data_IF_689096812599
#
_entry.id   IF_689096812599
#
_cell.length_a   1.000
_cell.length_b   1.000
_cell.length_c   1.000
_cell.angle_alpha   90.00
_cell.angle_beta   90.00
_cell.angle_gamma   90.00
#
_symmetry.space_group_name_H-M   'P 1'
#
loop_
_entity.id
_entity.type
_entity.pdbx_description
1 polymer ?
#
# COMPACT_ATOMS: atom_id res chain seq x y z
N UNK A 1 52.30 48.65 -2.58
CA UNK A 1 51.47 48.08 -1.90
C UNK A 1 49.86 48.68 -2.39
N UNK A 2 49.48 50.02 -3.55
CA UNK A 2 48.45 50.10 -3.49
C UNK A 2 47.96 49.02 -4.82
N UNK A 3 49.01 48.39 -5.77
CA UNK A 3 48.07 47.27 -6.49
C UNK A 3 47.78 46.61 -5.83
N UNK A 4 48.49 45.71 -5.32
CA UNK A 4 47.77 44.60 -3.84
C UNK A 4 46.05 44.83 -3.42
N UNK A 5 46.00 46.23 -2.85
CA UNK A 5 44.94 46.28 -2.45
C UNK A 5 43.53 46.72 -2.98
N UNK A 6 44.20 46.91 -4.66
CA UNK A 6 43.02 46.86 -6.17
C UNK A 6 42.70 45.65 -6.22
N UNK A 7 43.96 44.60 -6.17
CA UNK A 7 43.75 43.31 -6.66
C UNK A 7 43.08 42.77 -5.56
N UNK A 8 42.89 43.09 -4.22
CA UNK A 8 41.82 42.27 -2.91
C UNK A 8 40.65 42.79 -3.13
N UNK A 9 40.75 44.12 -3.41
CA UNK A 9 39.00 44.56 -3.57
C UNK A 9 38.23 44.06 -4.61
N UNK A 10 39.14 43.90 -5.84
CA UNK A 10 38.75 43.24 -6.99
C UNK A 10 37.80 41.73 -6.91
N UNK A 11 39.18 40.98 -6.18
CA UNK A 11 38.40 39.51 -5.90
C UNK A 11 37.01 39.42 -5.21
N UNK A 12 36.86 40.75 -4.33
CA UNK A 12 35.80 40.65 -2.95
C UNK A 12 34.58 41.30 -3.61
N UNK A 13 34.75 42.09 -4.51
CA UNK A 13 33.59 42.54 -5.64
C UNK A 13 33.16 41.12 -6.46
N UNK A 14 34.47 40.36 -7.29
CA UNK A 14 33.83 39.75 -7.75
C UNK A 14 32.95 38.32 -7.41
N UNK A 15 33.14 38.12 -6.11
CA UNK A 15 32.97 37.23 -5.06
C UNK A 15 31.20 37.67 -4.52
N UNK A 16 31.56 39.26 -4.46
CA UNK A 16 29.81 39.39 -3.86
C UNK A 16 29.17 39.19 -5.31
N UNK A 17 29.59 39.42 -6.37
CA UNK A 17 28.67 39.35 -7.69
C UNK A 17 28.23 38.20 -7.37
N UNK A 18 29.31 36.56 -7.79
CA UNK A 18 29.17 35.42 -8.13
C UNK A 18 28.02 34.39 -6.60
N UNK A 19 28.27 34.85 -5.68
CA UNK A 19 27.33 34.43 -4.54
C UNK A 19 25.64 35.36 -5.11
N UNK A 20 25.69 36.59 -5.26
CA UNK A 20 24.43 37.05 -5.35
C UNK A 20 23.65 36.27 -6.92
N UNK A 21 24.64 36.17 -8.02
CA UNK A 21 24.09 35.24 -8.81
C UNK A 21 23.93 34.23 -8.46
N UNK A 22 24.78 33.06 -7.99
CA UNK A 22 24.44 31.90 -7.41
C UNK A 22 23.13 31.93 -6.27
N UNK A 23 22.53 33.26 -5.65
CA UNK A 23 21.63 32.88 -4.89
C UNK A 23 20.08 33.67 -5.52
N UNK A 24 20.31 34.37 -6.78
CA UNK A 24 19.55 34.68 -7.99
C UNK A 24 18.76 33.38 -8.32
N UNK A 25 19.76 32.89 -9.21
CA UNK A 25 19.91 31.31 -9.60
C UNK A 25 19.15 30.49 -9.10
N UNK A 26 19.20 30.20 -7.85
CA UNK A 26 18.89 29.21 -6.73
C UNK A 26 17.30 29.82 -6.70
N UNK A 27 17.08 31.52 -6.26
CA UNK A 27 15.91 31.48 -5.70
C UNK A 27 14.89 31.87 -7.19
N UNK A 28 15.48 31.35 -8.39
CA UNK A 28 14.46 31.33 -9.74
C UNK A 28 14.59 29.89 -9.78
N UNK A 29 15.65 29.17 -9.78
CA UNK A 29 14.79 27.57 -9.49
C UNK A 29 14.17 27.09 -8.65
N UNK A 30 14.03 27.57 -7.58
CA UNK A 30 13.27 27.46 -6.31
C UNK A 30 11.83 28.09 -6.87
N UNK A 31 11.97 29.23 -7.80
CA UNK A 31 10.80 29.87 -7.88
C UNK A 31 9.94 29.01 -9.05
N UNK A 32 10.98 28.78 -9.99
CA UNK A 32 10.52 27.58 -11.03
C UNK A 32 9.58 26.21 -10.62
N UNK A 33 10.34 25.23 -9.54
CA UNK A 33 9.91 24.40 -8.78
C UNK A 33 8.59 24.45 -7.98
N UNK A 34 8.54 25.78 -7.15
CA UNK A 34 7.63 26.16 -6.59
C UNK A 34 6.15 26.10 -7.39
N UNK A 35 6.36 26.79 -8.56
CA UNK A 35 5.25 27.03 -9.28
C UNK A 35 4.50 26.16 -9.98
N UNK A 36 5.66 25.05 -10.65
CA UNK A 36 5.73 23.24 -10.61
C UNK A 36 4.66 22.55 -9.89
N UNK A 37 5.02 22.29 -8.75
CA UNK A 37 4.60 22.26 -7.80
C UNK A 37 3.08 22.80 -7.65
N UNK A 38 2.62 23.95 -7.45
CA UNK A 38 1.60 24.71 -6.94
C UNK A 38 0.75 24.45 -8.51
N UNK A 39 1.35 24.42 -9.76
CA UNK A 39 0.50 24.09 -10.87
C UNK A 39 0.19 22.49 -10.87
N UNK A 40 1.06 21.45 -10.74
CA UNK A 40 0.40 20.08 -10.58
C UNK A 40 -0.29 19.82 -9.48
N UNK A 41 -0.21 20.80 -8.04
CA UNK A 41 -1.83 20.64 -6.95
C UNK A 41 -2.86 21.16 -7.80
N UNK A 42 -3.11 21.97 -8.39
CA UNK A 42 -4.08 23.06 -9.28
C UNK A 42 -4.99 21.38 -9.86
N UNK A 43 -3.85 21.33 -10.82
CA UNK A 43 -4.62 20.22 -11.80
C UNK A 43 -5.29 18.57 -11.18
N UNK A 44 -4.15 18.50 -10.50
CA UNK A 44 -4.54 17.51 -9.35
C UNK A 44 -6.08 17.55 -8.79
N UNK A 45 -5.94 19.01 -7.84
CA UNK A 45 -7.40 18.91 -6.92
C UNK A 45 -8.64 18.80 -8.19
N UNK A 46 -8.30 19.94 -9.28
CA UNK A 46 -9.04 20.55 -10.72
C UNK A 46 -9.77 18.84 -11.14
N UNK A 47 -8.96 17.56 -11.20
CA UNK A 47 -8.78 16.37 -11.67
C UNK A 47 -9.65 16.02 -10.35
N UNK A 48 -9.81 15.96 -9.65
CA UNK A 48 -10.32 15.26 -8.17
C UNK A 48 -11.82 15.90 -8.08
N UNK A 49 -12.16 17.15 -8.30
CA UNK A 49 -13.14 17.91 -8.54
C UNK A 49 -14.43 17.36 -9.34
N UNK A 50 -13.52 17.24 -10.88
CA UNK A 50 -13.96 16.97 -11.93
C UNK A 50 -14.64 15.35 -11.99
N UNK A 51 -13.57 14.52 -11.40
CA UNK A 51 -13.93 12.80 -11.09
C UNK A 51 -15.36 12.53 -10.23
N UNK A 52 -15.13 13.42 -9.11
CA UNK A 52 -16.08 13.59 -7.65
C UNK A 52 -17.46 14.11 -8.62
N UNK A 53 -17.45 15.05 -9.48
CA UNK A 53 -18.77 15.96 -9.84
C UNK A 53 -19.26 15.04 -10.96
N UNK A 54 -18.88 13.81 -11.60
CA UNK A 54 -19.35 13.22 -12.93
C UNK A 54 -18.93 11.47 -12.45
N UNK A 55 -18.89 11.38 -10.94
CA UNK A 55 -18.92 10.08 -10.69
C UNK A 55 -20.78 9.73 -10.58
N UNK A 56 -20.66 8.74 -10.45
CA UNK A 56 -22.37 8.27 -10.83
C UNK A 56 -23.01 8.14 -9.44
N UNK A 57 -22.36 8.28 -8.86
CA UNK A 57 -22.77 7.87 -7.53
C UNK A 57 -22.04 8.85 -5.89
N UNK A 58 -21.71 10.01 -6.49
CA UNK A 58 -20.43 9.85 -5.47
C UNK A 58 -20.51 10.17 -3.99
N UNK A 59 -21.74 10.16 -2.71
CA UNK A 59 -21.99 9.79 -1.77
C UNK A 59 -21.53 8.41 -1.61
N UNK A 60 -21.47 7.24 -2.13
CA UNK A 60 -21.48 6.39 -2.22
C UNK A 60 -19.72 6.04 -2.17
N UNK A 61 -19.17 6.51 -2.94
CA UNK A 61 -17.76 6.85 -3.24
C UNK A 61 -17.27 7.43 -1.99
N UNK A 62 -17.37 8.52 -1.30
CA UNK A 62 -17.40 8.68 -0.09
C UNK A 62 -17.18 8.29 0.84
N UNK A 63 -18.48 7.03 1.42
CA UNK A 63 -18.57 6.12 2.28
C UNK A 63 -17.61 4.84 2.08
N UNK A 64 -17.04 4.51 0.88
CA UNK A 64 -16.61 3.51 0.31
C UNK A 64 -14.96 4.00 0.46
N UNK A 65 -14.46 5.19 0.57
CA UNK A 65 -13.61 5.88 0.91
C UNK A 65 -13.09 5.53 2.48
N UNK A 66 -14.30 6.24 3.25
CA UNK A 66 -14.07 5.93 4.48
C UNK A 66 -13.70 4.91 5.32
N UNK A 67 -14.77 3.90 4.97
CA UNK A 67 -14.19 2.59 4.84
C UNK A 67 -12.92 1.75 4.76
N UNK A 68 -12.17 2.00 3.57
CA UNK A 68 -11.03 1.51 3.16
C UNK A 68 -9.80 2.28 3.87
N UNK A 69 -10.34 3.91 4.13
CA UNK A 69 -9.77 4.64 5.46
C UNK A 69 -9.45 3.90 6.92
N UNK A 70 -10.69 3.30 7.43
CA UNK A 70 -10.80 2.57 8.60
C UNK A 70 -9.90 1.54 8.35
N UNK A 71 -9.99 0.93 7.60
CA UNK A 71 -8.91 -0.63 7.26
C UNK A 71 -7.53 -0.07 7.70
N UNK A 72 -7.40 0.84 7.60
CA UNK A 72 -5.76 0.95 8.36
C UNK A 72 -5.27 0.92 9.87
N UNK A 73 -6.76 1.00 10.11
CA UNK A 73 -7.04 1.14 11.80
C UNK A 73 -6.57 -0.60 12.59
N UNK A 74 -7.18 -1.77 11.82
CA UNK A 74 -6.81 -2.83 11.94
C UNK A 74 -5.32 -3.16 11.49
N UNK A 75 -5.04 -3.00 10.84
CA UNK A 75 -3.13 -2.89 10.02
C UNK A 75 -2.71 -2.28 11.21
N UNK A 76 -2.40 -1.02 11.98
CA UNK A 76 -2.10 -0.65 13.11
C UNK A 76 -1.84 -1.46 14.48
N UNK A 77 -3.12 -1.69 14.27
CA UNK A 77 -3.42 -2.67 15.68
C UNK A 77 -2.56 -4.28 15.74
N UNK A 78 -2.63 -5.14 14.34
CA UNK A 78 -2.25 -5.92 14.05
C UNK A 78 -0.07 -5.94 14.14
N UNK A 79 -0.06 -5.04 13.36
CA UNK A 79 1.72 -4.38 13.37
C UNK A 79 2.18 -4.49 14.78
N UNK A 80 1.15 -3.33 15.63
CA UNK A 80 1.62 -3.07 17.01
C UNK A 80 1.67 -4.37 17.60
N UNK A 81 0.42 -5.16 17.51
CA UNK A 81 0.47 -6.04 18.78
C UNK A 81 0.07 -7.29 17.71
N UNK A 82 0.65 -7.90 17.47
CA UNK A 82 0.76 -9.45 16.02
C UNK A 82 0.23 -10.51 17.02
N UNK A 83 0.46 -10.14 18.65
CA UNK A 83 0.40 -11.63 19.43
C UNK A 83 -1.28 -11.16 20.38
N UNK A 84 -1.22 -10.41 20.83
CA UNK A 84 -2.80 -9.97 21.74
C UNK A 84 -3.21 -8.93 21.42
N UNK A 85 -3.40 -8.00 20.15
CA UNK A 85 -4.47 -7.28 20.12
C UNK A 85 -5.51 -7.99 18.93
N UNK A 86 -6.79 -6.97 19.20
CA UNK A 86 -8.26 -7.18 18.57
C UNK A 86 -7.93 -8.32 16.90
N UNK A 87 -7.02 -7.24 16.33
CA UNK A 87 -7.26 -7.69 14.88
C UNK A 87 -6.25 -8.93 15.09
N UNK A 88 -4.85 -9.13 15.59
CA UNK A 88 -4.85 -10.27 15.73
C UNK A 88 -5.65 -11.88 15.79
N UNK A 89 -6.75 -11.43 17.16
CA UNK A 89 -7.17 -12.62 17.75
C UNK A 89 -8.36 -12.99 16.34
N UNK A 90 -8.96 -11.75 15.42
CA UNK A 90 -10.25 -12.02 14.69
C UNK A 90 -9.05 -12.44 13.23
N UNK A 91 -7.98 -12.18 13.11
CA UNK A 91 -7.27 -12.92 12.17
C UNK A 91 -6.61 -14.13 12.37
N UNK A 92 -6.85 -14.60 13.76
CA UNK A 92 -6.03 -16.03 13.66
C UNK A 92 -7.44 -17.24 13.68
N UNK A 93 -9.10 -16.56 14.19
CA UNK A 93 -9.67 -17.79 13.87
C UNK A 93 -10.29 -17.27 12.62
N UNK A 94 -10.14 -16.29 11.80
CA UNK A 94 -9.97 -16.57 10.59
C UNK A 94 -9.38 -17.63 9.50
N UNK A 95 -7.96 -17.93 9.72
CA UNK A 95 -7.33 -18.46 9.54
C UNK A 95 -6.82 -19.86 10.02
N UNK A 96 -7.19 -19.87 11.09
CA UNK A 96 -6.71 -21.45 12.00
C UNK A 96 -7.49 -22.50 11.25
N UNK A 97 -8.51 -22.86 10.91
CA UNK A 97 -9.29 -23.58 9.83
C UNK A 97 -8.62 -24.09 8.90
N UNK A 98 -8.07 -22.94 8.03
CA UNK A 98 -7.59 -23.15 6.82
C UNK A 98 -6.23 -23.50 7.10
N UNK A 99 -5.37 -23.15 8.33
CA UNK A 99 -4.37 -23.88 8.85
C UNK A 99 -4.22 -25.22 9.06
N UNK A 100 -5.18 -25.57 9.50
CA UNK A 100 -5.19 -27.43 10.07
C UNK A 100 -5.69 -27.85 9.06
N UNK A 101 -6.54 -27.68 8.18
CA UNK A 101 -7.10 -28.12 6.97
C UNK A 101 -5.44 -28.08 5.89
N UNK A 102 -4.93 -27.35 5.61
CA UNK A 102 -3.56 -27.28 5.50
C UNK A 102 -2.49 -28.29 5.23
N UNK A 103 -2.57 -28.86 6.77
CA UNK A 103 -1.60 -29.93 7.11
C UNK A 103 -2.66 -31.22 6.40
N UNK A 104 -4.06 -31.66 6.45
CA UNK A 104 -4.54 -32.37 5.76
C UNK A 104 -4.13 -32.88 4.10
N UNK A 105 -4.46 -31.31 3.39
CA UNK A 105 -4.39 -31.21 1.96
C UNK A 105 -3.15 -31.86 1.92
N UNK A 106 -2.40 -31.33 2.50
CA UNK A 106 -1.11 -31.63 2.10
C UNK A 106 -0.20 -32.85 2.44
N UNK A 107 -0.56 -33.99 3.64
CA UNK A 107 -0.03 -35.03 4.16
C UNK A 107 0.25 -35.93 2.50
N UNK A 108 -0.66 -36.18 1.36
CA UNK A 108 0.24 -36.86 0.24
C UNK A 108 1.65 -36.44 -0.55
N UNK A 109 1.91 -35.40 0.22
CA UNK A 109 3.15 -34.61 -0.51
C UNK A 109 4.39 -34.92 0.21
N UNK A 110 4.02 -35.55 1.22
CA UNK A 110 4.83 -36.12 2.71
C UNK A 110 5.16 -35.01 3.46
N UNK A 111 5.94 -35.24 4.88
CA UNK A 111 5.64 -34.41 5.98
C UNK A 111 6.22 -32.90 5.92
N UNK A 112 6.95 -33.07 4.78
CA UNK A 112 7.76 -30.83 5.06
C UNK A 112 6.70 -30.45 4.32
N UNK A 113 6.05 -31.24 3.05
CA UNK A 113 5.16 -30.29 3.10
C UNK A 113 3.97 -30.15 3.34
N UNK A 114 3.37 -31.30 3.98
CA UNK A 114 2.42 -31.38 5.12
C UNK A 114 2.50 -30.14 6.41
N UNK A 115 3.88 -30.31 7.04
CA UNK A 115 4.00 -29.21 8.03
C UNK A 115 3.88 -27.52 7.57
N UNK A 116 4.56 -27.52 5.87
CA UNK A 116 4.37 -26.17 5.55
C UNK A 116 3.22 -26.10 5.28
N UNK A 117 2.41 -27.07 4.97
CA UNK A 117 0.85 -26.70 4.33
C UNK A 117 0.23 -25.82 5.06
N UNK A 118 0.03 -25.96 6.52
CA UNK A 118 -0.60 -25.29 7.58
C UNK A 118 -0.43 -23.90 7.12
N UNK A 119 0.60 -23.32 7.05
CA UNK A 119 1.23 -21.84 6.51
C UNK A 119 0.65 -21.37 5.23
N UNK A 120 1.22 -22.66 4.36
CA UNK A 120 0.80 -22.06 2.94
C UNK A 120 -0.60 -21.84 2.64
N UNK A 121 -1.62 -22.86 3.16
CA UNK A 121 -3.48 -22.79 3.04
C UNK A 121 -4.03 -21.16 3.57
N UNK A 122 -3.18 -21.26 4.90
CA UNK A 122 -3.60 -19.62 5.74
C UNK A 122 -3.89 -18.93 5.12
N UNK A 123 -2.70 -18.81 4.08
CA UNK A 123 -2.56 -17.79 2.95
C UNK A 123 -3.37 -17.72 1.88
N UNK A 124 -3.19 -18.84 1.31
CA UNK A 124 -3.15 -19.29 -0.18
C UNK A 124 -4.66 -19.15 -0.30
N UNK A 125 -6.15 -19.54 0.85
CA UNK A 125 -7.11 -20.31 0.70
C UNK A 125 -7.84 -18.66 0.68
N UNK A 126 -6.81 -17.08 1.37
CA UNK A 126 -7.79 -15.99 1.21
C UNK A 126 -7.77 -15.45 0.36
N UNK A 127 -6.12 -15.35 -0.33
CA UNK A 127 -5.72 -14.95 -1.40
C UNK A 127 -6.41 -15.97 -2.70
N UNK A 128 -6.37 -16.97 -3.24
CA UNK A 128 -7.43 -17.67 -3.55
C UNK A 128 -8.93 -17.76 -3.85
N UNK A 129 -9.43 -17.10 -2.57
CA UNK A 129 -11.15 -16.96 -2.19
C UNK A 129 -11.48 -15.46 -3.08
N UNK A 130 -10.35 -13.93 -2.87
CA UNK A 130 -9.95 -13.09 -2.99
C UNK A 130 -9.83 -13.25 -4.79
N UNK A 131 -8.67 -14.19 -5.53
CA UNK A 131 -8.51 -14.03 -6.82
C UNK A 131 -10.01 -14.65 -7.49
N UNK A 132 -10.64 -15.77 -7.05
CA UNK A 132 -11.75 -16.38 -7.61
C UNK A 132 -12.81 -14.96 -8.01
N UNK A 133 -13.30 -14.67 -6.78
CA UNK A 133 -14.22 -13.37 -6.43
C UNK A 133 -14.24 -12.67 -7.55
N UNK A 134 -12.83 -12.09 -7.45
CA UNK A 134 -12.22 -10.97 -8.72
C UNK A 134 -12.38 -11.28 -9.62
N UNK A 135 -11.89 -11.97 -10.49
CA UNK A 135 -12.03 -13.27 -12.12
C UNK A 135 -13.16 -13.34 -12.53
N UNK A 136 -13.53 -14.37 -11.66
CA UNK A 136 -15.27 -14.96 -11.71
C UNK A 136 -17.02 -14.15 -11.08
N UNK A 137 -16.41 -13.50 -10.09
CA UNK A 137 -17.73 -12.88 -9.87
C UNK A 137 -17.77 -10.98 -10.18
N UNK A 138 -16.41 -10.52 -10.23
CA UNK A 138 -16.22 -8.89 -10.74
C UNK A 138 -16.68 -8.28 -9.26
N UNK A 139 -16.06 -9.10 -8.26
CA UNK A 139 -16.91 -8.42 -7.00
C UNK A 139 -15.69 -7.44 -6.28
N UNK A 140 -14.97 -6.45 -6.91
CA UNK A 140 -13.44 -6.05 -6.51
C UNK A 140 -13.63 -5.62 -4.56
N UNK A 141 -14.48 -5.02 -4.24
CA UNK A 141 -14.58 -4.53 -2.88
C UNK A 141 -14.29 -6.25 -2.28
N UNK A 142 -15.47 -6.91 -2.17
CA UNK A 142 -15.47 -7.99 -1.01
C UNK A 142 -13.41 -8.87 -2.06
N UNK A 143 -13.38 -8.71 -3.23
CA UNK A 143 -12.32 -9.28 -3.22
C UNK A 143 -11.24 -9.14 -2.62
N UNK A 144 -10.86 -7.28 -2.41
CA UNK A 144 -9.86 -6.65 -1.71
C UNK A 144 -10.31 -7.08 -0.45
N UNK A 145 -11.06 -7.39 0.19
CA UNK A 145 -11.39 -7.78 1.47
C UNK A 145 -10.86 -8.99 1.99
N UNK A 146 -10.75 -10.16 0.77
CA UNK A 146 -10.34 -11.23 1.35
C UNK A 146 -8.63 -10.89 1.03
N UNK A 147 -7.99 -10.68 0.16
CA UNK A 147 -6.65 -9.90 0.11
C UNK A 147 -6.39 -9.24 1.09
N UNK A 148 -6.79 -8.52 1.61
CA UNK A 148 -6.80 -7.75 3.49
C UNK A 148 -6.57 -8.86 3.98
N UNK A 149 -7.29 -10.02 4.16
CA UNK A 149 -7.00 -11.02 5.25
C UNK A 149 -5.71 -11.81 5.14
N UNK A 150 -5.82 -12.12 3.79
CA UNK A 150 -4.53 -12.55 3.22
C UNK A 150 -3.50 -11.91 3.92
N UNK A 151 -3.25 -11.00 3.33
CA UNK A 151 -1.79 -9.66 3.95
C UNK A 151 -1.90 -9.67 5.50
N UNK A 152 -2.84 -9.59 6.41
CA UNK A 152 -3.22 -9.65 7.50
C UNK A 152 -2.06 -11.18 8.21
N UNK A 153 -2.75 -12.38 7.46
CA UNK A 153 -2.10 -13.57 7.37
C UNK A 153 -1.12 -13.67 7.66
N UNK A 154 -0.34 -13.06 6.79
CA UNK A 154 1.50 -13.19 6.87
C UNK A 154 1.87 -12.29 8.08
N UNK A 155 1.07 -11.30 8.68
CA UNK A 155 1.52 -10.89 9.96
C UNK A 155 1.43 -11.60 10.97
N UNK A 156 0.71 -12.66 11.25
CA UNK A 156 -0.43 -13.40 12.27
C UNK A 156 0.65 -14.33 12.03
N UNK A 157 1.39 -15.25 11.04
CA UNK A 157 1.84 -15.97 11.11
C UNK A 157 3.27 -15.76 11.14
N UNK A 158 4.10 -14.59 11.36
CA UNK A 158 5.06 -14.19 11.39
C UNK A 158 5.13 -14.14 13.35
N UNK A 159 4.07 -14.27 13.94
CA UNK A 159 4.51 -14.60 15.53
C UNK A 159 4.41 -16.03 15.68
N UNK A 160 4.18 -17.12 14.73
CA UNK A 160 4.43 -18.00 14.84
C UNK A 160 6.20 -18.75 14.16
N UNK A 161 6.42 -17.85 13.09
CA UNK A 161 8.03 -17.77 12.70
C UNK A 161 9.32 -17.33 13.61
N UNK A 162 8.73 -16.10 14.51
CA UNK A 162 9.63 -15.46 15.52
C UNK A 162 9.62 -16.65 16.78
N UNK A 163 8.41 -17.64 16.83
CA UNK A 163 8.43 -18.44 18.17
C UNK A 163 9.20 -19.61 17.61
N UNK A 164 9.52 -19.90 16.77
CA UNK A 164 10.32 -21.18 15.90
C UNK A 164 11.77 -21.60 17.15
N UNK A 165 12.21 -20.83 17.59
CA UNK A 165 13.21 -20.73 18.67
C UNK A 165 12.51 -21.18 20.03
N UNK A 166 12.35 -20.42 20.29
CA UNK A 166 11.54 -20.32 21.50
C UNK A 166 10.85 -21.67 21.84
N UNK A 167 9.52 -21.89 21.13
CA UNK A 167 8.51 -22.44 21.09
C UNK A 167 7.34 -22.25 22.71
N UNK A 168 7.40 -21.24 22.92
CA UNK A 168 6.85 -20.58 23.98
C UNK A 168 5.35 -20.30 23.22
N UNK A 169 4.45 -20.73 21.99
CA UNK A 169 3.54 -20.42 21.89
C UNK A 169 2.83 -21.46 22.30
N UNK A 170 1.60 -21.91 22.79
CA UNK A 170 0.57 -22.94 23.83
C UNK A 170 0.52 -23.41 21.61
N UNK A 171 0.45 -24.83 21.34
CA UNK A 171 0.00 -25.24 20.32
C UNK A 171 -1.77 -25.39 20.09
N UNK A 172 -2.15 -25.74 19.32
CA UNK A 172 -3.53 -26.46 18.96
C UNK A 172 -3.68 -27.44 20.17
N UNK A 173 -4.98 -27.99 20.37
CA UNK A 173 -4.94 -29.35 20.70
C UNK A 173 -4.23 -29.86 21.96
N UNK A 174 -3.00 -29.01 22.63
CA UNK A 174 -2.29 -29.06 23.82
C UNK A 174 -1.53 -30.39 23.32
N UNK A 175 -0.98 -29.98 21.53
CA UNK A 175 -0.05 -30.58 20.65
C UNK A 175 1.55 -30.63 21.84
N UNK A 176 2.79 -31.67 21.79
CA UNK A 176 3.94 -30.78 22.41
C UNK A 176 4.45 -30.41 21.51
N UNK A 177 5.49 -29.23 22.47
CA UNK A 177 6.37 -28.63 21.51
C UNK A 177 6.84 -28.50 20.44
N UNK A 178 7.68 -30.20 20.17
CA UNK A 178 8.60 -30.38 19.18
C UNK A 178 7.17 -30.43 17.80
N UNK A 179 5.92 -30.42 17.92
CA UNK A 179 5.03 -30.64 16.62
C UNK A 179 4.98 -28.86 15.93
N UNK A 180 5.87 -27.89 16.66
CA UNK A 180 5.52 -26.53 16.41
C UNK A 180 5.96 -26.77 15.04
N UNK A 181 5.09 -26.16 13.92
CA UNK A 181 5.62 -26.29 12.48
C UNK A 181 6.78 -25.00 12.01
N UNK A 182 7.28 -23.83 12.35
CA UNK A 182 8.07 -23.18 12.05
C UNK A 182 9.68 -23.69 12.57
N UNK A 183 9.68 -24.13 14.08
CA UNK A 183 10.51 -24.95 14.29
C UNK A 183 10.99 -26.35 13.46
N UNK A 184 10.17 -27.04 12.81
CA UNK A 184 10.36 -27.86 12.13
C UNK A 184 10.77 -28.06 10.98
N UNK A 185 10.29 -27.15 10.29
CA UNK A 185 10.87 -26.35 9.03
C UNK A 185 11.85 -25.58 9.06
N UNK A 186 12.30 -24.75 9.81
CA UNK A 186 13.28 -23.82 9.88
C UNK A 186 14.43 -25.02 10.33
N UNK A 187 14.49 -26.02 11.51
CA UNK A 187 14.98 -27.03 11.87
C UNK A 187 15.64 -27.64 10.66
N UNK A 188 14.69 -28.15 10.07
CA UNK A 188 15.47 -29.53 8.86
C UNK A 188 16.37 -28.57 7.70
N UNK A 189 15.25 -27.50 7.19
CA UNK A 189 16.07 -26.98 6.29
C UNK A 189 17.52 -25.84 7.01
N UNK A 190 18.11 -26.28 8.37
CA UNK A 190 19.46 -25.68 8.64
C UNK A 190 19.25 -23.92 8.83
N UNK A 191 17.98 -23.56 8.37
CA UNK A 191 17.86 -21.66 9.06
C UNK A 191 17.44 -21.78 10.25
N UNK A 192 17.36 -22.32 11.14
CA UNK A 192 16.80 -21.84 12.31
C UNK A 192 16.74 -20.60 13.22
N UNK A 193 18.24 -20.40 13.28
CA UNK A 193 18.76 -19.08 13.12
C UNK A 193 18.20 -17.66 12.80
N UNK A 194 17.81 -17.68 11.66
CA UNK A 194 17.25 -17.20 10.67
C UNK A 194 15.28 -16.78 11.14
N UNK A 195 14.76 -16.96 12.13
CA UNK A 195 13.57 -17.06 12.54
C UNK A 195 13.17 -15.33 12.53
N UNK A 196 13.78 -14.65 12.99
CA UNK A 196 13.39 -13.01 13.61
C UNK A 196 13.49 -12.43 12.17
N UNK A 197 14.13 -12.54 11.30
CA UNK A 197 14.57 -12.32 10.06
C UNK A 197 12.93 -12.55 8.90
N UNK A 198 13.03 -13.90 9.09
CA UNK A 198 12.23 -14.43 8.18
C UNK A 198 10.64 -14.17 8.49
N UNK A 199 10.69 -13.69 10.21
CA UNK A 199 9.25 -12.98 11.09
C UNK A 199 9.18 -11.72 10.45
N UNK A 200 10.44 -10.88 10.23
CA UNK A 200 10.25 -9.51 9.70
C UNK A 200 9.94 -9.38 8.58
N UNK A 201 10.53 -10.42 7.34
CA UNK A 201 10.00 -10.48 5.77
C UNK A 201 8.56 -10.50 5.72
N UNK A 202 8.03 -11.46 6.57
CA UNK A 202 6.59 -11.98 6.78
C UNK A 202 5.74 -10.70 6.64
N UNK A 203 6.13 -10.03 8.39
CA UNK A 203 5.21 -8.54 8.03
C UNK A 203 5.35 -7.66 7.14
N UNK A 204 6.43 -7.70 7.32
CA UNK A 204 6.92 -6.89 5.64
C UNK A 204 5.33 -7.09 4.15
N UNK A 205 5.65 -8.34 3.99
CA UNK A 205 5.19 -8.83 3.08
C UNK A 205 3.38 -8.42 3.14
N UNK A 206 3.23 -8.81 4.77
CA UNK A 206 1.81 -8.86 4.87
C UNK A 206 1.31 -6.82 4.85
N UNK A 207 2.03 -6.09 5.48
CA UNK A 207 1.68 -4.75 5.34
C UNK A 207 1.85 -4.18 3.74
N UNK A 208 2.47 -4.77 2.80
CA UNK A 208 2.44 -4.46 1.51
C UNK A 208 1.19 -5.06 0.88
N UNK A 209 0.93 -6.37 0.92
CA UNK A 209 -0.38 -6.90 0.57
C UNK A 209 -1.87 -5.98 0.91
N UNK A 210 -1.99 -6.06 2.41
CA UNK A 210 -3.04 -5.01 3.14
C UNK A 210 -2.96 -3.26 2.36
N UNK A 211 -1.88 -2.87 2.43
CA UNK A 211 -1.52 -1.78 1.95
C UNK A 211 -2.08 -1.27 0.31
N UNK A 212 -1.23 -2.51 -0.58
CA UNK A 212 -2.17 -2.97 -1.76
C UNK A 212 -3.28 -2.88 -2.21
N UNK A 213 -3.96 -3.77 -0.96
CA UNK A 213 -5.32 -3.95 -1.15
C UNK A 213 -6.21 -2.48 -1.07
N UNK A 214 -6.00 -2.34 0.11
CA UNK A 214 -6.84 -0.92 0.19
C UNK A 214 -6.32 0.21 -0.88
N UNK A 215 -5.66 0.32 -1.59
CA UNK A 215 -4.76 1.32 -2.63
C UNK A 215 -5.27 0.68 -4.03
N UNK A 216 -5.86 -0.33 -4.38
CA UNK A 216 -6.48 -0.89 -5.51
C UNK A 216 -8.25 -0.52 -5.24
N UNK A 217 -8.39 -0.79 -3.60
CA UNK A 217 -9.82 -0.21 -3.75
C UNK A 217 -10.25 0.70 -3.92
N UNK A 218 -9.70 1.48 -3.34
CA UNK A 218 -9.54 3.30 -2.98
C UNK A 218 -9.61 3.57 -4.49
N UNK A 219 -8.94 3.41 -5.26
CA UNK A 219 -9.13 3.37 -6.84
C UNK A 219 -9.87 2.67 -7.63
N UNK A 220 -10.67 1.98 -7.59
CA UNK A 220 -11.55 1.24 -8.00
C UNK A 220 -12.68 1.77 -7.43
N UNK A 221 -12.59 2.34 -6.20
CA UNK A 221 -13.90 3.31 -6.01
C UNK A 221 -14.39 4.59 -6.50
N UNK A 222 -13.56 4.98 -7.38
CA UNK A 222 -13.29 6.39 -8.24
C UNK A 222 -13.54 5.85 -9.48
N UNK A 223 -12.73 5.10 -9.71
CA UNK A 223 -12.49 5.19 -11.52
C UNK A 223 -12.95 3.73 -12.00
N UNK A 224 -13.36 2.65 -11.58
CA UNK A 224 -13.75 1.64 -12.19
C UNK A 224 -15.35 1.22 -12.59
N UNK A 225 -15.83 0.66 -13.35
CA UNK A 225 -17.15 0.35 -13.51
C UNK A 225 -18.09 -0.30 -12.56
N UNK A 226 -19.12 -0.17 -12.50
CA UNK A 226 -20.33 -0.84 -10.84
C UNK A 226 -20.81 -1.50 -12.20
N UNK A 227 -20.83 -2.76 -11.55
CA UNK A 227 -21.93 -4.20 -12.00
C UNK A 227 -23.31 -3.41 -11.97
N UNK A 228 -24.08 -3.45 -13.19
CA UNK A 228 -25.10 -2.81 -13.33
C UNK A 228 -25.30 -0.98 -13.23
N UNK A 229 -24.69 -0.31 -13.72
CA UNK A 229 -24.60 1.21 -14.08
C UNK A 229 -23.68 1.72 -14.86
N UNK A 230 -24.07 2.54 -15.97
CA UNK A 230 -23.30 2.65 -16.98
C UNK A 230 -22.59 3.93 -15.82
N UNK A 231 -20.87 3.59 -16.39
CA UNK A 231 -20.07 4.18 -15.91
C UNK A 231 -18.91 4.31 -17.32
N UNK A 232 -18.53 5.45 -16.56
CA UNK A 232 -17.37 6.30 -17.61
C UNK A 232 -16.83 4.88 -18.73
N UNK A 233 -17.06 5.73 -20.07
CA UNK A 233 -17.01 4.78 -21.40
C UNK A 233 -15.81 4.86 -21.37
N UNK A 234 -15.07 3.94 -20.83
CA UNK A 234 -13.67 3.95 -21.35
C UNK A 234 -12.48 4.06 -20.36
N UNK A 235 -11.89 3.16 -20.14
CA UNK A 235 -10.88 3.35 -19.24
C UNK A 235 -9.57 2.68 -20.01
N UNK A 236 -9.14 3.49 -21.29
CA UNK A 236 -8.07 4.01 -22.09
C UNK A 236 -6.97 4.89 -21.26
N UNK A 237 -5.72 4.76 -21.33
CA UNK A 237 -4.83 5.12 -20.69
C UNK A 237 -4.80 7.35 -21.03
N UNK A 238 -5.65 7.08 -22.42
CA UNK A 238 -6.05 8.81 -22.13
C UNK A 238 -7.23 9.21 -20.97
N UNK A 239 -7.94 8.61 -20.53
CA UNK A 239 -9.05 9.22 -19.46
C UNK A 239 -8.68 9.95 -18.62
N UNK A 240 -7.74 9.62 -17.97
CA UNK A 240 -6.78 10.56 -17.01
C UNK A 240 -5.74 11.72 -17.30
N UNK A 241 -5.52 11.56 -19.17
CA UNK A 241 -4.87 12.39 -19.75
C UNK A 241 -5.78 13.46 -20.30
N UNK A 242 -7.31 12.50 -20.76
CA UNK A 242 -8.27 13.56 -21.22
C UNK A 242 -9.22 14.81 -19.77
N UNK A 243 -8.65 14.04 -18.78
CA UNK A 243 -9.36 14.46 -17.65
C UNK A 243 -8.62 15.53 -17.05
N UNK A 244 -7.36 15.21 -17.20
CA UNK A 244 -6.08 16.43 -16.82
C UNK A 244 -6.08 17.34 -18.29
N UNK A 245 -6.49 17.05 -19.32
CA UNK A 245 -6.27 18.08 -20.75
C UNK A 245 -7.58 18.94 -20.35
N UNK A 246 -8.74 18.29 -20.39
CA UNK A 246 -10.01 19.30 -19.81
C UNK A 246 -9.89 20.22 -18.79
N UNK A 247 -9.12 19.68 -17.79
CA UNK A 247 -9.20 20.37 -16.51
C UNK A 247 -7.91 21.30 -16.86
N UNK A 248 -7.14 21.38 -17.61
CA UNK A 248 -6.27 22.29 -18.13
C UNK A 248 -6.78 23.33 -18.85
N UNK A 249 -7.95 22.60 -20.12
CA UNK A 249 -8.51 23.45 -20.53
C UNK A 249 -9.63 24.63 -20.32
N UNK A 250 -10.84 24.07 -19.02
CA UNK A 250 -11.29 24.85 -18.38
C UNK A 250 -10.81 25.79 -17.58
N UNK A 251 -9.29 25.54 -16.87
CA UNK A 251 -8.43 26.59 -16.37
C UNK A 251 -7.85 27.67 -17.19
N UNK A 252 -7.41 27.89 -18.25
CA UNK A 252 -7.40 28.35 -19.20
C UNK A 252 -8.24 29.48 -19.62
N UNK A 253 -9.62 29.15 -19.76
CA UNK A 253 -10.75 29.26 -20.46
C UNK A 253 -11.52 30.65 -19.14
N UNK A 254 -11.06 30.29 -17.99
CA UNK A 254 -11.03 30.82 -16.64
C UNK A 254 -9.87 32.69 -16.55
N UNK A 255 -9.06 31.94 -17.02
CA UNK A 255 -7.81 33.45 -17.39
C UNK A 255 -8.18 33.85 -18.22
N UNK A 256 -8.84 33.46 -19.64
CA UNK A 256 -8.94 34.91 -20.60
C UNK A 256 -10.40 35.12 -20.32
N UNK A 257 -11.46 34.75 -19.52
CA UNK A 257 -12.15 35.78 -19.47
C UNK A 257 -11.83 36.10 -18.63
N UNK A 258 -10.94 36.19 -17.45
CA UNK A 258 -10.54 37.23 -16.31
C UNK A 258 -10.01 38.27 -16.77
N UNK A 259 -9.20 38.30 -18.05
CA UNK A 259 -8.14 39.09 -18.55
C UNK A 259 -9.30 40.45 -19.65
N UNK A 260 -10.45 39.74 -20.25
CA UNK A 260 -11.74 40.38 -20.74
C UNK A 260 -12.19 41.12 -20.04
N UNK A 261 -12.67 41.24 -18.77
CA UNK A 261 -13.23 41.47 -17.84
C UNK A 261 -12.79 42.82 -16.88
N UNK A 262 -11.17 42.97 -17.09
CA UNK A 262 -10.97 44.24 -16.65
C UNK A 262 -10.23 44.96 -17.65
#
# INVERSE_FOLDING_TARGET
MIGLLLVTAGMGVIGLISLGVAAEVRRQTFNGLLRDIVYGLRNFISACGYVRRHHPNPSLAVLETIFWLLMLFPLFDNVLNPRSGNTAAWVWYLTIGPHEIGHVICLPFGRFISVAGGSIWQVLFWAGLGTFVLLVRHRIGTAMLMWLIAGHSFINLSVYIRDARARDLDLLFGLDKDAHDWWNLLRWTGLLEYDYILADMAVVIGIIVVLAAIMVALLCTWFLPRTGQPRFRGFGGTALVQAVRQAGYASREDVVFGEIVR
#
